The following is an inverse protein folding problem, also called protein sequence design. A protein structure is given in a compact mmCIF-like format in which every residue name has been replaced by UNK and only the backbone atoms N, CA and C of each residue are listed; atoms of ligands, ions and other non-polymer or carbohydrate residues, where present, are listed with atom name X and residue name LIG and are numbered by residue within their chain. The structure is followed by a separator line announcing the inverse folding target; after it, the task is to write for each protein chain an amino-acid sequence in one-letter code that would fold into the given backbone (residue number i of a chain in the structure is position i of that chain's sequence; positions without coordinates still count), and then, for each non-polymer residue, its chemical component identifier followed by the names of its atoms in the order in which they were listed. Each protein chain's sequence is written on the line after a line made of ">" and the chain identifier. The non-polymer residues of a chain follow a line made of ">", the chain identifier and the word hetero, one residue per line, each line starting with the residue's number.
data_IF_929442884407
#
_entry.id   IF_929442884407
#
_cell.length_a   1.000
_cell.length_b   1.000
_cell.length_c   1.000
_cell.angle_alpha   90.00
_cell.angle_beta   90.00
_cell.angle_gamma   90.00
#
_symmetry.space_group_name_H-M   'P 1'
#
loop_
_entity.id
_entity.type
_entity.pdbx_description
1 polymer ?
#
# COMPACT_ATOMS: atom_id res chain seq x y z
N UNK A 1 -34.41 37.51 -45.12
CA UNK A 1 -34.04 35.47 -44.70
C UNK A 1 -33.99 35.68 -43.09
N UNK A 2 -35.29 35.70 -42.89
CA UNK A 2 -36.46 34.74 -42.41
C UNK A 2 -35.86 33.90 -41.06
N UNK A 3 -36.57 33.53 -40.38
CA UNK A 3 -38.10 33.94 -39.71
C UNK A 3 -37.72 33.06 -38.29
N UNK A 4 -38.23 33.83 -37.22
CA UNK A 4 -39.80 33.12 -36.49
C UNK A 4 -39.51 33.45 -35.12
N UNK A 5 -40.44 34.38 -34.82
CA UNK A 5 -41.20 34.91 -33.65
C UNK A 5 -42.52 33.55 -33.42
N UNK A 6 -42.79 33.60 -32.12
CA UNK A 6 -44.16 33.67 -31.75
C UNK A 6 -44.09 33.22 -30.24
N UNK A 7 -44.71 33.89 -29.53
CA UNK A 7 -44.84 33.55 -27.94
C UNK A 7 -47.01 32.85 -28.09
N UNK A 8 -47.39 32.32 -27.21
CA UNK A 8 -48.64 32.40 -26.46
C UNK A 8 -49.28 31.63 -25.33
N UNK A 9 -49.52 31.78 -24.73
CA UNK A 9 -50.96 31.31 -23.91
C UNK A 9 -50.77 29.77 -23.40
N UNK A 10 -51.26 29.70 -21.84
CA UNK A 10 -51.58 30.37 -21.17
C UNK A 10 -52.53 29.31 -19.75
N UNK A 11 -52.49 29.92 -18.75
CA UNK A 11 -54.01 29.56 -17.79
C UNK A 11 -54.11 27.91 -17.27
N UNK A 12 -54.04 27.40 -15.48
CA UNK A 12 -54.27 28.03 -14.91
C UNK A 12 -55.09 26.89 -13.88
N UNK A 13 -54.45 26.82 -12.48
CA UNK A 13 -55.30 26.69 -11.40
C UNK A 13 -55.60 25.37 -11.12
N UNK A 14 -55.32 24.76 -10.12
CA UNK A 14 -55.92 24.30 -8.87
C UNK A 14 -56.48 22.91 -8.58
N UNK A 15 -56.40 22.39 -7.63
CA UNK A 15 -56.57 21.33 -7.02
C UNK A 15 -58.29 21.23 -5.98
N UNK A 16 -59.81 20.34 -5.97
CA UNK A 16 -58.97 19.42 -4.83
C UNK A 16 -59.49 18.14 -5.52
N UNK A 17 -60.06 17.19 -4.38
CA UNK A 17 -60.50 16.04 -3.85
C UNK A 17 -61.04 14.17 -4.02
N UNK A 18 -60.27 13.72 -3.13
CA UNK A 18 -61.40 12.87 -2.64
C UNK A 18 -62.03 12.13 -3.27
N UNK A 19 -62.06 10.83 -2.73
CA UNK A 19 -63.24 9.75 -2.85
C UNK A 19 -62.29 8.30 -3.20
N UNK A 20 -62.36 7.67 -1.72
CA UNK A 20 -62.71 5.68 -1.42
C UNK A 20 -64.00 4.71 -1.86
N UNK A 21 -63.72 3.87 -2.61
CA UNK A 21 -63.75 2.88 -1.63
C UNK A 21 -63.08 1.56 -2.58
N UNK A 22 -62.70 0.73 -1.55
CA UNK A 22 -62.77 -1.02 -1.95
C UNK A 22 -61.80 -1.92 -1.67
N UNK A 23 -62.50 -3.06 -0.54
CA UNK A 23 -61.95 -3.75 0.25
C UNK A 23 -61.29 -4.62 0.23
N UNK A 24 -60.30 -5.52 0.51
CA UNK A 24 -59.68 -6.69 -0.07
C UNK A 24 -58.63 -6.90 1.48
N UNK A 25 -59.22 -7.81 1.64
CA UNK A 25 -58.73 -8.52 3.19
C UNK A 25 -57.40 -9.07 3.04
N UNK A 26 -56.77 -8.74 3.87
CA UNK A 26 -55.49 -9.13 4.61
C UNK A 26 -55.56 -10.35 5.59
N UNK A 27 -55.12 -11.33 5.07
CA UNK A 27 -54.88 -12.55 5.73
C UNK A 27 -53.95 -12.76 7.12
N UNK A 28 -54.23 -12.80 8.30
CA UNK A 28 -53.14 -12.74 8.94
C UNK A 28 -52.20 -13.75 9.49
N UNK A 29 -51.39 -13.88 9.80
CA UNK A 29 -49.95 -15.67 9.48
C UNK A 29 -48.85 -14.49 10.80
N UNK A 30 -48.42 -15.19 11.86
CA UNK A 30 -48.68 -15.46 13.06
C UNK A 30 -46.63 -14.30 13.28
N UNK A 31 -46.75 -13.25 14.07
CA UNK A 31 -45.46 -12.76 15.07
C UNK A 31 -44.37 -13.68 15.22
N UNK A 32 -43.45 -14.13 14.50
CA UNK A 32 -41.81 -14.37 15.20
C UNK A 32 -41.15 -13.26 16.51
N UNK A 33 -41.52 -13.25 17.79
CA UNK A 33 -40.89 -12.81 18.74
C UNK A 33 -39.71 -13.08 18.78
N UNK A 34 -38.67 -11.80 18.06
CA UNK A 34 -36.89 -11.29 18.57
C UNK A 34 -36.75 -11.47 19.82
N UNK A 35 -36.55 -12.84 20.25
CA UNK A 35 -35.79 -13.17 21.75
C UNK A 35 -34.72 -12.83 21.33
N UNK A 36 -33.70 -11.85 22.10
CA UNK A 36 -32.89 -11.22 22.24
C UNK A 36 -32.12 -13.05 23.40
N UNK A 37 -31.12 -13.92 22.56
CA UNK A 37 -30.17 -14.92 23.35
C UNK A 37 -29.15 -14.52 23.61
N UNK A 38 -28.83 -13.65 24.78
CA UNK A 38 -27.16 -13.39 25.46
C UNK A 38 -26.99 -15.57 25.23
N UNK A 39 -25.87 -15.54 24.74
CA UNK A 39 -24.59 -16.37 24.78
C UNK A 39 -23.29 -16.01 25.43
N UNK A 40 -23.16 -16.85 26.48
CA UNK A 40 -21.82 -16.52 27.29
C UNK A 40 -20.59 -16.61 26.46
N UNK A 41 -19.91 -15.82 26.36
CA UNK A 41 -18.24 -15.81 26.24
C UNK A 41 -17.86 -17.61 27.21
N UNK A 42 -17.48 -18.36 26.21
CA UNK A 42 -16.89 -19.63 26.38
C UNK A 42 -15.20 -19.80 24.96
N UNK A 43 -13.95 -19.34 25.71
CA UNK A 43 -13.00 -19.36 24.93
C UNK A 43 -12.84 -19.99 23.31
N UNK A 44 -12.91 -19.17 22.34
CA UNK A 44 -12.10 -19.42 21.52
C UNK A 44 -10.37 -19.36 21.71
N UNK A 45 -10.04 -21.15 21.52
CA UNK A 45 -8.85 -21.05 21.57
C UNK A 45 -8.35 -19.88 20.24
N UNK A 46 -7.24 -19.98 20.90
CA UNK A 46 -6.24 -19.16 20.05
C UNK A 46 -5.31 -19.87 19.09
N UNK A 47 -6.08 -19.63 17.40
CA UNK A 47 -5.00 -20.31 16.24
C UNK A 47 -4.60 -19.73 15.34
N UNK A 48 -3.78 -18.25 16.09
CA UNK A 48 -2.62 -17.79 15.17
C UNK A 48 -2.15 -19.29 14.78
N UNK A 49 -1.65 -19.63 13.26
CA UNK A 49 -0.61 -20.59 13.02
C UNK A 49 0.44 -20.12 12.42
N UNK A 50 0.78 -19.91 13.78
CA UNK A 50 2.88 -19.26 14.20
C UNK A 50 3.73 -20.33 13.12
N UNK A 51 4.51 -20.35 12.09
CA UNK A 51 5.55 -21.03 11.96
C UNK A 51 5.52 -21.41 13.66
N UNK A 52 5.74 -22.67 13.58
CA UNK A 52 6.34 -23.33 15.17
C UNK A 52 7.68 -22.49 15.39
N UNK A 53 7.51 -22.47 16.71
CA UNK A 53 8.45 -21.59 17.62
C UNK A 53 9.81 -22.72 17.52
N UNK A 54 9.90 -23.03 16.66
CA UNK A 54 11.47 -23.91 16.52
C UNK A 54 12.64 -23.56 17.14
N UNK A 55 13.27 -23.49 18.18
CA UNK A 55 14.06 -23.07 18.72
C UNK A 55 15.67 -23.09 17.65
N UNK A 56 15.46 -23.85 16.65
CA UNK A 56 16.82 -24.36 15.63
C UNK A 56 16.75 -23.43 14.37
N UNK A 57 15.41 -22.26 14.37
CA UNK A 57 15.38 -20.76 13.27
C UNK A 57 16.37 -20.32 13.03
N UNK A 58 17.23 -20.30 14.48
CA UNK A 58 17.90 -18.90 15.07
C UNK A 58 19.24 -18.78 14.52
N UNK A 59 19.66 -19.60 13.84
CA UNK A 59 21.08 -19.49 13.28
C UNK A 59 21.47 -18.25 12.27
N UNK A 60 21.41 -17.02 12.63
CA UNK A 60 22.22 -16.41 11.61
C UNK A 60 22.83 -16.72 10.71
N UNK A 61 22.54 -17.49 9.16
CA UNK A 61 23.34 -17.61 7.75
C UNK A 61 23.42 -15.94 7.35
N UNK A 62 24.59 -15.21 8.11
CA UNK A 62 24.53 -13.89 7.55
C UNK A 62 24.82 -14.62 6.11
N UNK A 63 24.69 -14.03 5.25
CA UNK A 63 25.23 -14.21 3.66
C UNK A 63 26.31 -12.72 4.29
N UNK A 64 27.68 -13.47 3.81
CA UNK A 64 28.40 -12.03 3.31
C UNK A 64 27.65 -11.17 2.50
N UNK A 65 28.45 -9.97 2.69
CA UNK A 65 27.33 -8.64 2.04
C UNK A 65 27.50 -8.80 0.66
N UNK A 66 28.75 -10.26 0.11
CA UNK A 66 28.38 -10.24 -1.40
C UNK A 66 27.76 -11.13 -1.76
N UNK A 67 27.03 -11.87 -1.19
CA UNK A 67 26.19 -13.39 -1.67
C UNK A 67 25.06 -13.28 -1.98
N UNK A 68 24.82 -13.60 -3.40
CA UNK A 68 23.32 -13.56 -3.57
C UNK A 68 22.31 -14.48 -2.80
N UNK A 69 21.37 -14.77 -3.63
CA UNK A 69 20.49 -15.66 -3.13
C UNK A 69 21.48 -17.03 -3.10
N UNK A 70 21.21 -18.35 -2.35
CA UNK A 70 21.09 -19.52 -2.92
C UNK A 70 19.78 -20.17 -3.40
N UNK A 71 20.58 -21.43 -3.79
CA UNK A 71 19.13 -21.86 -4.68
C UNK A 71 18.02 -22.38 -4.05
N UNK A 72 17.90 -22.47 -2.94
CA UNK A 72 16.97 -23.08 -2.06
C UNK A 72 15.79 -21.60 -1.78
N UNK A 73 16.84 -20.25 -1.63
CA UNK A 73 15.84 -19.37 -1.40
C UNK A 73 15.15 -18.75 -2.41
N UNK A 74 15.47 -19.08 -3.49
CA UNK A 74 15.41 -19.16 -4.95
C UNK A 74 14.21 -19.60 -5.14
N UNK A 75 14.12 -21.42 -4.93
CA UNK A 75 12.96 -21.77 -4.83
C UNK A 75 11.79 -20.99 -4.21
N UNK A 76 12.09 -21.13 -2.64
CA UNK A 76 11.03 -20.67 -1.55
C UNK A 76 10.64 -19.18 -2.55
N UNK A 77 11.04 -18.35 -2.78
CA UNK A 77 10.46 -17.11 -3.16
C UNK A 77 9.77 -17.62 -4.60
N UNK A 78 9.86 -18.77 -5.27
CA UNK A 78 9.06 -19.09 -6.25
C UNK A 78 8.29 -19.79 -6.39
N UNK A 79 7.82 -19.99 -5.27
CA UNK A 79 7.13 -20.83 -4.11
C UNK A 79 5.97 -20.85 -3.42
N UNK A 80 6.04 -19.50 -2.80
CA UNK A 80 5.51 -18.56 -2.02
C UNK A 80 5.56 -17.43 -2.17
N UNK A 81 6.08 -16.96 -3.27
CA UNK A 81 6.17 -15.44 -3.63
C UNK A 81 6.80 -14.32 -2.90
N UNK A 82 7.32 -14.73 -2.21
CA UNK A 82 7.87 -13.76 -1.10
C UNK A 82 8.90 -14.47 -0.56
N UNK A 83 10.00 -14.05 0.53
CA UNK A 83 11.18 -14.64 0.84
C UNK A 83 11.88 -13.74 2.07
N UNK A 84 12.00 -14.15 3.49
CA UNK A 84 12.53 -13.41 4.58
C UNK A 84 13.78 -13.67 4.77
N UNK A 85 15.21 -12.29 4.58
CA UNK A 85 16.21 -12.52 4.92
C UNK A 85 16.10 -12.06 6.04
N UNK A 86 17.01 -12.59 6.86
CA UNK A 86 17.38 -11.93 8.64
C UNK A 86 18.70 -10.97 8.12
N UNK A 87 19.23 -10.17 8.61
CA UNK A 87 20.63 -9.89 8.96
C UNK A 87 20.85 -9.64 7.81
N UNK A 88 20.54 -8.93 6.90
CA UNK A 88 20.99 -8.53 5.56
C UNK A 88 21.44 -7.07 5.86
N UNK A 89 20.98 -6.29 6.29
CA UNK A 89 21.59 -4.71 6.82
C UNK A 89 21.83 -4.88 8.48
N UNK A 90 23.08 -4.29 8.91
CA UNK A 90 23.91 -4.24 9.99
C UNK A 90 22.67 -2.90 10.67
N UNK A 91 22.59 -3.09 12.28
CA UNK A 91 22.08 -2.18 13.18
C UNK A 91 22.24 -0.63 12.63
N UNK A 92 23.46 -0.27 12.35
CA UNK A 92 23.95 0.78 11.67
C UNK A 92 23.49 1.43 10.89
N UNK A 93 23.27 0.76 9.81
CA UNK A 93 22.72 1.05 8.67
C UNK A 93 21.30 1.49 8.73
N UNK A 94 20.66 0.25 9.55
CA UNK A 94 19.25 0.69 9.61
C UNK A 94 19.08 2.30 10.64
N UNK A 95 20.24 2.52 11.41
CA UNK A 95 19.95 3.61 12.50
C UNK A 95 20.70 4.94 11.60
N UNK A 96 21.22 4.76 10.53
CA UNK A 96 21.89 5.82 9.65
C UNK A 96 20.55 6.42 8.91
N UNK A 97 19.63 5.32 8.17
CA UNK A 97 18.67 5.91 7.61
C UNK A 97 17.12 6.32 8.28
N UNK A 98 17.27 5.99 9.87
CA UNK A 98 16.61 6.40 10.64
C UNK A 98 16.59 7.82 10.83
N UNK A 99 17.77 7.87 11.35
CA UNK A 99 18.78 9.34 11.81
C UNK A 99 18.39 10.33 10.67
N UNK A 100 18.51 9.98 9.13
CA UNK A 100 17.85 10.67 7.82
C UNK A 100 16.87 11.22 7.66
N UNK A 101 15.54 9.95 7.57
CA UNK A 101 14.12 10.36 7.88
C UNK A 101 13.72 11.33 8.59
N UNK A 102 14.22 11.37 10.28
CA UNK A 102 14.41 12.60 11.07
C UNK A 102 14.88 13.53 10.82
N UNK A 103 15.61 14.28 10.04
CA UNK A 103 15.97 15.11 9.93
C UNK A 103 15.35 15.77 8.68
N UNK A 104 15.15 14.54 7.28
CA UNK A 104 13.82 15.54 6.56
C UNK A 104 12.48 15.67 6.83
N UNK A 105 12.00 14.64 8.07
CA UNK A 105 10.93 15.27 8.95
C UNK A 105 11.31 16.60 9.95
N UNK A 106 12.08 16.80 10.18
CA UNK A 106 12.55 18.06 11.08
C UNK A 106 12.23 19.24 9.69
N UNK A 107 12.94 19.36 8.76
CA UNK A 107 12.40 20.08 7.86
C UNK A 107 11.66 20.29 6.68
N UNK A 108 10.14 19.00 7.56
CA UNK A 108 8.93 18.84 6.27
C UNK A 108 8.58 20.41 6.69
N UNK A 109 8.08 20.63 5.65
CA UNK A 109 7.28 21.83 5.24
C UNK A 109 6.41 21.66 4.06
N UNK A 110 5.43 21.18 4.39
CA UNK A 110 3.84 20.52 3.74
C UNK A 110 2.88 21.77 4.10
N UNK A 111 2.42 22.56 2.94
CA UNK A 111 1.25 23.32 2.70
C UNK A 111 -0.35 22.73 3.15
N UNK A 112 -1.37 23.49 3.75
CA UNK A 112 -2.53 23.14 3.98
C UNK A 112 -3.11 22.53 3.46
N UNK A 113 -2.72 22.72 2.08
CA UNK A 113 -3.89 22.21 0.45
C UNK A 113 -2.99 20.84 -0.09
N UNK A 114 -1.62 20.66 0.52
CA UNK A 114 -0.78 19.40 -0.02
C UNK A 114 -1.09 18.26 1.55
N UNK A 115 -1.97 18.71 2.62
CA UNK A 115 -1.75 17.58 3.37
C UNK A 115 -2.69 16.62 3.15
N UNK A 116 -2.30 15.70 2.33
CA UNK A 116 -3.05 14.52 2.39
C UNK A 116 -2.93 13.30 3.17
N UNK A 117 -4.66 12.82 3.52
CA UNK A 117 -4.09 11.91 4.24
C UNK A 117 -4.48 10.37 3.58
N UNK A 118 -3.23 9.49 4.14
CA UNK A 118 -2.96 8.01 3.14
C UNK A 118 -4.32 7.19 3.76
N UNK A 119 -5.02 6.83 2.36
CA UNK A 119 -5.98 5.56 2.93
C UNK A 119 -5.74 4.43 1.58
N UNK A 120 -5.82 3.31 1.57
CA UNK A 120 -6.14 2.13 0.92
C UNK A 120 -7.38 2.13 0.31
N UNK A 121 -8.41 2.67 0.82
CA UNK A 121 -9.79 2.83 0.96
C UNK A 121 -9.73 3.90 -0.22
N UNK A 122 -10.52 2.66 -1.16
CA UNK A 122 -11.49 2.90 -2.46
C UNK A 122 -12.01 4.36 -2.82
N UNK A 123 -13.15 4.49 -1.80
CA UNK A 123 -14.05 5.48 -1.80
C UNK A 123 -13.41 6.70 -1.56
N UNK A 124 -12.17 6.66 -0.79
CA UNK A 124 -11.79 8.10 -0.40
C UNK A 124 -10.55 8.47 -1.30
N UNK A 125 -9.76 7.54 -1.82
CA UNK A 125 -9.15 7.98 -2.64
C UNK A 125 -9.24 8.71 -4.09
N UNK A 126 -10.51 8.18 -4.06
CA UNK A 126 -11.86 9.27 -5.07
C UNK A 126 -11.91 10.41 -4.61
N UNK A 127 -12.37 11.02 -3.15
CA UNK A 127 -12.79 12.25 -2.91
C UNK A 127 -11.83 13.55 -2.72
N UNK A 128 -10.75 13.27 -2.73
CA UNK A 128 -9.59 14.42 -2.25
C UNK A 128 -8.90 14.75 -3.54
N UNK A 129 -9.50 16.00 -4.38
CA UNK A 129 -9.44 16.40 -5.54
C UNK A 129 -7.72 17.11 -5.81
N UNK A 130 -7.79 18.13 -4.22
CA UNK A 130 -6.09 19.07 -4.56
C UNK A 130 -5.08 17.88 -3.60
N UNK A 131 -5.57 16.77 -3.18
CA UNK A 131 -5.05 15.60 -2.63
C UNK A 131 -4.19 14.66 -3.57
N UNK A 132 -5.31 14.45 -4.71
CA UNK A 132 -4.83 13.88 -5.99
C UNK A 132 -3.80 14.52 -6.59
N UNK A 133 -3.62 15.82 -6.82
CA UNK A 133 -2.61 16.12 -7.62
C UNK A 133 -0.99 15.79 -6.60
N UNK A 134 -1.10 16.28 -5.53
CA UNK A 134 0.15 16.28 -4.82
C UNK A 134 0.54 14.69 -4.72
N UNK A 135 -0.21 13.90 -5.00
CA UNK A 135 0.19 12.06 -4.62
C UNK A 135 0.63 12.00 -6.23
N UNK A 136 -0.09 12.27 -7.29
CA UNK A 136 0.10 11.93 -8.74
C UNK A 136 1.06 12.47 -9.34
N UNK A 137 2.23 13.86 -9.18
CA UNK A 137 3.23 14.41 -9.03
C UNK A 137 4.37 14.05 -8.25
N UNK A 138 4.41 12.73 -7.03
CA UNK A 138 5.25 12.54 -6.20
C UNK A 138 6.09 11.54 -6.77
N UNK A 139 6.29 11.05 -7.74
CA UNK A 139 6.06 9.89 -8.59
C UNK A 139 8.41 10.30 -8.23
N UNK A 140 8.60 11.15 -8.54
CA UNK A 140 10.29 11.73 -8.99
C UNK A 140 10.12 12.83 -7.74
N UNK A 141 9.44 12.19 -6.35
CA UNK A 141 9.71 13.55 -5.33
C UNK A 141 10.08 13.19 -3.89
N UNK A 142 10.14 13.89 -3.11
CA UNK A 142 10.79 13.33 -1.37
C UNK A 142 9.42 14.23 -1.07
N UNK A 143 8.10 13.71 -0.72
CA UNK A 143 6.52 13.97 -0.21
C UNK A 143 6.18 13.44 1.02
N UNK A 144 5.41 14.22 1.56
CA UNK A 144 4.38 13.32 3.33
C UNK A 144 3.35 12.93 2.65
N UNK A 145 3.01 12.10 3.21
CA UNK A 145 2.08 11.58 3.55
C UNK A 145 1.06 11.22 5.06
N UNK A 146 0.02 11.40 5.39
CA UNK A 146 -0.48 11.66 6.83
C UNK A 146 -1.40 10.66 7.12
N UNK A 147 -1.14 10.08 8.50
CA UNK A 147 -2.33 8.93 8.55
C UNK A 147 -3.84 9.88 8.69
N UNK A 148 -4.77 8.74 8.77
CA UNK A 148 -5.68 9.40 8.59
C UNK A 148 -6.13 9.64 9.80
N UNK A 149 -7.32 10.96 10.05
CA UNK A 149 -7.91 11.70 11.19
C UNK A 149 -6.83 12.54 11.98
N UNK A 150 -5.62 12.81 11.32
CA UNK A 150 -4.77 13.53 11.97
C UNK A 150 -4.88 14.81 12.17
N UNK A 151 -5.97 15.41 11.39
CA UNK A 151 -6.11 17.12 10.80
C UNK A 151 -7.46 17.26 11.52
N UNK A 152 -8.08 18.19 12.07
CA UNK A 152 -8.73 19.03 12.19
C UNK A 152 -9.82 20.15 11.19
N UNK A 153 -10.76 20.05 11.61
CA UNK A 153 -11.57 20.46 10.11
C UNK A 153 -11.23 21.93 9.76
N UNK A 154 -10.76 22.33 10.45
CA UNK A 154 -9.55 23.81 9.85
C UNK A 154 -8.15 23.50 9.25
N UNK A 155 -7.90 22.09 9.05
CA UNK A 155 -6.75 21.19 8.70
C UNK A 155 -5.68 21.26 9.52
N UNK A 156 -5.37 21.71 10.61
CA UNK A 156 -4.43 21.53 12.06
C UNK A 156 -4.36 20.81 12.13
N UNK A 157 -3.00 19.86 12.54
CA UNK A 157 -2.93 18.67 12.96
C UNK A 157 -3.20 18.70 14.03
N UNK A 158 -4.08 17.89 15.15
CA UNK A 158 -4.44 17.31 16.25
C UNK A 158 -2.92 16.50 17.06
N UNK A 159 -2.30 15.94 16.34
CA UNK A 159 -1.17 15.23 16.93
C UNK A 159 0.04 16.33 16.41
N UNK A 160 1.53 15.73 16.71
CA UNK A 160 2.65 16.79 16.07
C UNK A 160 2.81 15.92 15.23
N UNK A 161 3.40 16.88 13.92
CA UNK A 161 3.67 16.90 12.65
C UNK A 161 4.38 15.27 12.85
N UNK A 162 5.63 15.28 13.24
CA UNK A 162 6.16 14.12 13.10
C UNK A 162 6.17 12.89 13.18
N UNK A 163 4.80 12.71 14.47
CA UNK A 163 4.03 11.82 15.01
C UNK A 163 2.66 11.71 13.73
N UNK A 164 2.21 12.55 12.81
CA UNK A 164 1.42 12.40 11.88
C UNK A 164 1.50 11.20 10.40
N UNK A 165 2.44 11.17 10.46
CA UNK A 165 3.40 11.07 9.05
C UNK A 165 3.07 9.65 8.97
N UNK A 166 2.20 9.28 7.91
CA UNK A 166 2.21 7.66 7.63
C UNK A 166 3.32 7.01 6.89
N UNK A 167 3.71 7.70 5.98
CA UNK A 167 4.73 7.57 5.25
C UNK A 167 5.34 8.68 4.11
N UNK A 168 6.42 8.45 3.49
CA UNK A 168 7.33 9.45 2.52
C UNK A 168 7.76 9.03 1.30
N UNK A 169 7.35 9.22 0.47
CA UNK A 169 8.07 9.19 -1.00
C UNK A 169 7.50 9.79 -1.82
N UNK A 170 7.77 9.84 -3.59
CA UNK A 170 8.03 8.32 -3.85
C UNK A 170 9.68 8.36 -4.63
N UNK A 171 10.52 9.12 -4.09
CA UNK A 171 11.59 9.30 -4.89
C UNK A 171 12.87 9.22 -3.84
N UNK A 172 12.92 8.81 -2.44
CA UNK A 172 14.01 8.82 -1.66
C UNK A 172 15.08 8.04 -2.28
N UNK A 173 14.77 7.17 -2.98
CA UNK A 173 16.36 6.41 -3.66
C UNK A 173 16.86 7.54 -4.91
N UNK A 174 16.43 8.34 -5.22
CA UNK A 174 16.85 9.12 -6.19
C UNK A 174 17.41 10.34 -5.54
N UNK A 175 17.24 11.29 -4.57
CA UNK A 175 17.00 12.21 -4.24
C UNK A 175 18.06 12.54 -2.76
N UNK A 176 17.69 11.34 -2.18
CA UNK A 176 18.56 11.62 -1.03
C UNK A 176 19.80 10.23 -0.86
N UNK A 177 20.79 10.62 -0.18
CA UNK A 177 22.19 9.95 -0.81
C UNK A 177 22.11 8.86 0.06
N UNK A 178 21.81 9.11 1.41
CA UNK A 178 21.51 7.80 2.18
C UNK A 178 20.78 6.65 1.91
N UNK A 179 19.40 6.83 1.43
CA UNK A 179 18.90 5.94 0.85
C UNK A 179 19.13 5.45 -0.46
N UNK A 180 19.51 6.27 -1.58
CA UNK A 180 20.56 5.55 -2.57
C UNK A 180 21.40 4.52 -2.31
N UNK A 181 22.01 5.12 -1.09
CA UNK A 181 23.25 4.01 -1.05
C UNK A 181 22.60 3.03 -0.76
N UNK A 182 22.00 2.78 0.16
CA UNK A 182 20.90 1.35 0.40
C UNK A 182 20.73 0.99 -0.79
N UNK A 183 19.53 1.47 -1.71
CA UNK A 183 18.91 0.46 -2.64
C UNK A 183 20.04 0.40 -3.63
N UNK A 184 20.73 0.92 -4.09
CA UNK A 184 21.89 0.58 -4.96
C UNK A 184 23.08 -0.20 -4.41
N UNK A 185 22.69 -0.78 -2.84
CA UNK A 185 24.18 -1.28 -2.04
C UNK A 185 24.56 -3.08 -2.48
N UNK A 186 25.54 -3.60 -2.50
CA UNK A 186 26.03 -4.86 -3.21
C UNK A 186 24.64 -5.87 -2.97
N UNK A 187 24.54 -5.86 -1.48
CA UNK A 187 23.71 -6.85 -1.15
C UNK A 187 22.08 -7.09 -2.22
N UNK A 188 21.44 -5.82 -2.07
CA UNK A 188 20.26 -5.49 -3.07
C UNK A 188 20.93 -5.77 -4.36
N UNK A 189 21.67 -5.55 -5.42
CA UNK A 189 22.06 -5.76 -6.50
C UNK A 189 22.20 -7.51 -6.66
N UNK A 190 23.02 -8.12 -5.91
CA UNK A 190 23.33 -9.25 -6.00
C UNK A 190 21.70 -10.53 -5.74
N UNK A 191 20.98 -10.27 -4.79
CA UNK A 191 20.16 -10.38 -4.76
C UNK A 191 18.77 -10.83 -6.42
N UNK A 192 19.16 -9.33 -6.87
CA UNK A 192 18.23 -9.50 -8.13
C UNK A 192 18.90 -10.01 -9.12
N UNK A 193 19.93 -9.84 -9.48
CA UNK A 193 21.07 -10.86 -10.19
C UNK A 193 20.69 -12.50 -9.69
N UNK A 194 19.85 -12.82 -8.70
CA UNK A 194 19.81 -14.12 -8.17
C UNK A 194 18.67 -14.74 -8.53
N UNK A 195 17.45 -13.82 -9.10
CA UNK A 195 16.66 -13.72 -9.68
C UNK A 195 16.29 -13.74 -10.84
N UNK A 196 17.39 -13.39 -11.38
CA UNK A 196 17.33 -13.47 -13.22
C UNK A 196 17.12 -12.08 -13.47
N UNK A 197 16.57 -10.89 -12.72
CA UNK A 197 17.05 -9.74 -13.28
C UNK A 197 18.26 -9.34 -13.77
N UNK A 198 18.00 -8.99 -15.39
CA UNK A 198 18.86 -8.15 -16.39
C UNK A 198 19.06 -6.81 -16.14
N UNK A 199 17.92 -5.95 -16.70
CA UNK A 199 18.16 -4.70 -16.91
C UNK A 199 16.58 -4.02 -15.56
N UNK A 200 17.13 -4.42 -13.98
CA UNK A 200 16.49 -3.83 -13.03
C UNK A 200 16.78 -2.66 -13.06
N UNK A 201 15.44 -1.63 -13.22
CA UNK A 201 15.16 -0.22 -12.81
C UNK A 201 14.53 -0.77 -11.52
N UNK A 202 14.51 0.68 -10.67
CA UNK A 202 13.80 1.33 -9.73
C UNK A 202 12.78 2.23 -10.23
N UNK A 203 11.77 2.06 -9.99
CA UNK A 203 10.34 2.47 -9.78
C UNK A 203 10.21 3.50 -8.88
N UNK A 204 10.28 2.74 -7.61
CA UNK A 204 9.48 3.49 -6.56
C UNK A 204 10.27 3.59 -5.42
N UNK A 205 10.42 4.81 -4.41
CA UNK A 205 10.36 3.92 -2.87
C UNK A 205 9.93 4.43 -1.86
N UNK A 206 9.40 4.53 -0.91
CA UNK A 206 9.19 4.45 0.38
C UNK A 206 9.31 4.55 1.88
N UNK A 207 9.35 5.47 2.51
CA UNK A 207 9.60 5.30 3.97
C UNK A 207 8.35 5.09 4.54
N UNK A 208 7.81 3.71 5.32
CA UNK A 208 6.66 3.58 6.38
C UNK A 208 7.13 3.44 7.63
N UNK A 209 6.14 4.80 8.76
CA UNK A 209 6.47 4.70 9.95
C UNK A 209 5.75 3.88 10.60
N UNK A 210 4.64 3.69 10.64
CA UNK A 210 3.81 2.92 11.21
C UNK A 210 3.65 3.28 13.00
N UNK A 211 3.43 4.56 13.22
CA UNK A 211 3.25 5.38 14.17
C UNK A 211 2.15 4.18 15.14
N UNK A 212 3.26 4.64 16.14
CA UNK A 212 2.44 4.08 17.90
C UNK A 212 0.84 4.13 17.96
N UNK A 213 0.03 3.27 18.08
CA UNK A 213 -1.26 3.33 18.20
C UNK A 213 -2.15 3.84 17.07
N UNK A 214 -1.64 4.66 15.92
CA UNK A 214 -2.29 5.21 15.22
C UNK A 214 -2.08 4.86 13.66
N UNK A 215 -0.76 3.89 13.51
CA UNK A 215 -0.05 3.17 12.43
C UNK A 215 -1.11 2.58 11.74
N UNK A 216 -1.55 3.77 10.74
CA UNK A 216 -2.69 2.99 9.63
C UNK A 216 -2.78 1.45 9.16
N UNK A 217 -4.04 0.57 9.36
CA UNK A 217 -3.63 -0.74 8.38
C UNK A 217 -3.82 -0.11 6.86
N UNK A 218 -2.76 -1.65 6.32
CA UNK A 218 -2.99 -1.21 4.78
C UNK A 218 -3.56 -2.97 4.62
N UNK A 219 -4.67 -2.53 3.62
CA UNK A 219 -5.54 -3.68 3.51
C UNK A 219 -4.93 -4.62 2.80
N UNK A 220 -5.52 -5.60 2.25
CA UNK A 220 -5.00 -6.56 1.65
C UNK A 220 -4.58 -6.29 -0.16
N UNK A 221 -3.51 -6.40 -1.05
CA UNK A 221 -3.49 -5.98 -1.80
C UNK A 221 -2.21 -7.08 -2.53
N UNK A 222 -2.00 -6.28 -4.17
CA UNK A 222 -0.54 -6.97 -4.79
C UNK A 222 -0.51 -5.65 -5.13
N UNK A 223 1.25 -5.43 -5.31
CA UNK A 223 1.46 -4.25 -5.72
C UNK A 223 1.53 -3.89 -7.17
N UNK A 224 1.35 -4.76 -7.93
CA UNK A 224 0.75 -4.84 -9.60
C UNK A 224 0.11 -4.72 -9.74
N UNK A 225 -1.11 -4.15 -9.05
CA UNK A 225 -1.89 -3.39 -9.24
C UNK A 225 -2.49 -2.30 -9.31
N UNK A 226 -1.10 -1.59 -8.46
CA UNK A 226 -0.56 -0.07 -9.02
C UNK A 226 0.34 0.12 -9.83
N UNK A 227 1.44 -0.66 -9.78
CA UNK A 227 2.46 -0.77 -10.51
C UNK A 227 2.38 -1.57 -11.84
N UNK A 228 1.82 -1.63 -12.74
CA UNK A 228 1.20 -2.73 -13.52
C UNK A 228 2.26 -2.59 -14.52
N UNK A 229 2.72 -3.85 -14.92
CA UNK A 229 3.77 -4.11 -16.42
C UNK A 229 2.87 -4.74 -17.12
N UNK A 230 3.85 -5.20 -18.37
CA UNK A 230 3.35 -6.26 -19.82
C UNK A 230 4.69 -6.76 -20.30
N UNK A 231 4.31 -7.86 -20.03
CA UNK A 231 4.17 -9.04 -19.09
C UNK A 231 3.96 -9.04 -17.68
N UNK A 232 2.92 -9.51 -17.14
CA UNK A 232 3.06 -9.66 -15.30
C UNK A 232 4.45 -10.40 -14.66
N UNK A 233 4.33 -10.48 -13.72
CA UNK A 233 5.44 -10.63 -12.97
C UNK A 233 7.23 -10.25 -12.96
N UNK A 234 7.30 -8.52 -13.63
CA UNK A 234 8.40 -8.46 -13.93
C UNK A 234 8.97 -7.30 -12.36
N UNK A 235 7.74 -6.87 -10.84
CA UNK A 235 7.79 -6.04 -10.61
C UNK A 235 8.21 -7.16 -9.34
N UNK A 236 8.91 -6.05 -8.45
CA UNK A 236 10.28 -7.09 -7.19
C UNK A 236 9.96 -6.30 -6.10
N UNK A 237 9.18 -6.23 -4.68
CA UNK A 237 9.02 -5.09 -3.68
C UNK A 237 10.49 -5.78 -3.07
N UNK A 238 10.67 -4.68 -2.65
CA UNK A 238 12.09 -5.08 -1.04
C UNK A 238 11.75 -3.92 -0.25
N UNK A 239 11.44 -4.90 1.10
CA UNK A 239 11.18 -3.91 2.35
C UNK A 239 11.70 -4.62 3.27
N UNK A 240 12.36 -3.09 4.29
CA UNK A 240 13.90 -3.28 4.95
C UNK A 240 13.13 -2.78 6.20
N UNK A 241 13.41 -4.02 7.16
CA UNK A 241 13.05 -3.87 8.61
C UNK A 241 13.96 -2.74 9.33
N UNK A 242 13.48 -1.35 9.60
CA UNK A 242 14.32 -0.31 10.45
C UNK A 242 14.32 -1.01 11.74
N UNK A 243 13.16 -0.93 12.44
CA UNK A 243 12.72 -1.62 13.47
C UNK A 243 12.30 -2.73 13.41
N UNK A 244 12.61 -3.75 14.65
CA UNK A 244 11.86 -5.17 14.83
C UNK A 244 9.93 -4.93 14.25
N UNK A 245 9.77 -6.12 13.04
CA UNK A 245 8.32 -5.75 13.17
C UNK A 245 7.90 -7.66 13.78
N UNK A 246 6.60 -7.00 14.33
CA UNK A 246 6.07 -7.36 15.14
C UNK A 246 4.25 -7.97 15.05
N UNK A 247 3.42 -8.64 15.21
CA UNK A 247 2.45 -8.51 15.57
C UNK A 247 1.44 -7.60 15.59
N UNK A 248 2.26 -7.08 16.53
CA UNK A 248 1.29 -5.94 17.90
C UNK A 248 1.46 -4.76 17.05
N UNK A 249 2.47 -4.39 16.88
CA UNK A 249 3.37 -3.27 15.92
C UNK A 249 3.38 -2.79 14.26
N UNK A 250 2.09 -4.13 13.60
CA UNK A 250 1.75 -4.63 12.92
C UNK A 250 2.63 -4.77 11.18
N UNK A 251 3.68 -5.94 11.62
CA UNK A 251 4.48 -6.43 10.57
C UNK A 251 3.60 -7.13 9.72
N UNK A 252 4.21 -7.31 8.45
CA UNK A 252 3.52 -8.04 6.93
C UNK A 252 2.99 -8.97 7.53
N UNK A 253 1.68 -9.39 6.72
CA UNK A 253 1.75 -10.46 6.38
C UNK A 253 0.83 -10.98 4.81
N UNK A 254 0.94 -12.38 4.36
CA UNK A 254 0.82 -12.58 3.37
C UNK A 254 0.33 -14.04 2.90
N UNK A 255 -0.18 -14.44 1.86
CA UNK A 255 -0.43 -15.20 1.30
C UNK A 255 0.22 -16.17 0.81
N UNK A 256 1.05 -17.40 0.80
CA UNK A 256 1.57 -18.07 0.42
C UNK A 256 1.39 -18.67 -0.99
N UNK A 257 1.89 -18.49 -2.33
CA UNK A 257 1.95 -18.97 -3.56
C UNK A 257 0.43 -17.84 -4.29
N UNK A 258 0.39 -16.95 -3.86
CA UNK A 258 -1.17 -16.13 -4.60
C UNK A 258 -0.48 -15.59 -5.53
N UNK A 259 0.78 -15.54 -5.68
CA UNK A 259 1.33 -14.25 -6.89
C UNK A 259 1.50 -15.64 -8.23
N UNK A 260 0.59 -16.62 -8.25
CA UNK A 260 0.84 -17.35 -9.15
C UNK A 260 -0.98 -17.13 -10.30
N UNK A 261 -1.57 -16.16 -9.53
CA UNK A 261 -2.73 -16.46 -9.89
C UNK A 261 -3.38 -15.16 -10.81
N UNK A 262 -2.43 -14.25 -11.01
CA UNK A 262 -2.42 -12.65 -11.77
C UNK A 262 -2.71 -11.73 -10.46
N UNK A 263 -3.39 -10.62 -11.14
CA UNK A 263 -4.29 -9.92 -10.38
C UNK A 263 -5.81 -9.28 -11.42
N UNK A 264 -6.34 -9.33 -10.39
CA UNK A 264 -8.05 -9.42 -10.57
C UNK A 264 -8.29 -7.74 -10.85
N UNK A 265 -7.57 -6.64 -10.08
CA UNK A 265 -8.00 -5.22 -10.61
C UNK A 265 -6.75 -4.41 -10.65
N UNK A 266 -7.12 -3.17 -11.18
CA UNK A 266 -5.95 -1.91 -11.44
C UNK A 266 -6.03 -1.20 -10.66
N UNK A 267 -5.13 -0.08 -10.36
CA UNK A 267 -5.40 1.21 -10.32
C UNK A 267 -4.99 1.91 -11.55
N UNK A 268 -5.99 2.79 -12.31
CA UNK A 268 -5.24 3.35 -13.37
C UNK A 268 -5.82 5.45 -13.04
N UNK A 269 -4.37 6.14 -13.89
CA UNK A 269 -4.95 7.13 -14.29
C UNK A 269 -5.70 7.44 -15.15
N UNK A 270 -6.22 8.70 -15.02
CA UNK A 270 -7.43 8.84 -16.49
C UNK A 270 -6.05 9.71 -17.16
N UNK A 271 -6.66 9.73 -18.79
CA UNK A 271 -5.63 9.79 -19.99
C UNK A 271 -4.43 11.56 -19.62
N UNK A 272 -4.22 11.81 -20.07
CA UNK A 272 -2.81 13.20 -20.31
C UNK A 272 -4.10 14.15 -20.80
N UNK A 273 -4.55 15.31 -20.38
CA UNK A 273 -5.54 16.49 -20.85
C UNK A 273 -6.91 16.06 -20.18
N UNK A 274 -7.12 15.15 -19.46
CA UNK A 274 -8.57 15.01 -18.84
C UNK A 274 -8.16 15.57 -17.27
N UNK A 275 -9.13 15.73 -16.59
CA UNK A 275 -9.24 16.52 -14.73
C UNK A 275 -8.57 15.57 -13.93
N UNK A 276 -6.83 15.19 -13.46
CA UNK A 276 -6.26 14.35 -12.93
C UNK A 276 -7.14 13.23 -12.21
N UNK A 277 -7.70 11.99 -12.18
CA UNK A 277 -7.94 11.49 -11.62
C UNK A 277 -7.15 10.17 -11.59
N UNK A 278 -8.22 9.53 -10.61
CA UNK A 278 -7.70 7.78 -10.31
C UNK A 278 -8.53 7.00 -9.70
N UNK A 279 -8.94 6.02 -10.58
CA UNK A 279 -9.91 4.94 -10.35
C UNK A 279 -9.65 3.77 -10.46
N UNK A 280 -10.20 2.32 -9.83
CA UNK A 280 -9.94 1.21 -10.37
C UNK A 280 -10.89 0.88 -11.56
N UNK A 281 -9.91 -0.34 -11.90
CA UNK A 281 -11.10 -1.45 -13.40
C UNK A 281 -10.60 -2.37 -12.35
N UNK A 282 -11.69 -3.49 -13.05
CA UNK A 282 -11.37 -4.70 -12.64
C UNK A 282 -12.42 -4.90 -11.39
N UNK A 283 -12.24 -6.58 -10.86
CA UNK A 283 -13.03 -6.72 -9.61
C UNK A 283 -12.18 -6.41 -8.22
N UNK A 284 -12.34 -6.33 -7.26
CA UNK A 284 -11.47 -6.24 -6.31
C UNK A 284 -11.47 -7.74 -5.66
N UNK A 285 -10.58 -8.39 -5.00
CA UNK A 285 -10.68 -9.54 -5.03
C UNK A 285 -11.11 -9.79 -2.94
N UNK A 286 -11.62 -11.07 -3.14
CA UNK A 286 -12.17 -11.06 -0.93
C UNK A 286 -10.72 -12.04 -0.89
N UNK A 287 -10.21 -11.99 -0.15
CA UNK A 287 -9.12 -12.82 1.04
C UNK A 287 -9.51 -13.25 2.01
N UNK A 288 -9.65 -14.88 2.41
CA UNK A 288 -9.75 -15.24 3.22
C UNK A 288 -8.77 -15.24 4.34
N UNK A 289 -9.38 -14.32 5.38
CA UNK A 289 -8.23 -14.03 6.39
C UNK A 289 -7.71 -15.26 7.33
N UNK A 290 -8.24 -16.24 7.22
CA UNK A 290 -7.67 -17.30 7.67
C UNK A 290 -6.06 -17.92 6.69
N UNK A 291 -6.27 -17.66 5.28
CA UNK A 291 -5.59 -17.77 4.80
C UNK A 291 -3.45 -16.84 4.52
N UNK A 292 -4.14 -15.89 5.78
CA UNK A 292 -3.06 -14.68 5.33
C UNK A 292 -1.37 -15.82 6.67
N UNK A 293 0.02 -15.77 6.56
CA UNK A 293 0.84 -15.93 7.72
C UNK A 293 1.13 -14.56 8.32
N UNK A 294 1.36 -14.34 9.51
CA UNK A 294 2.38 -13.10 9.80
C UNK A 294 3.66 -13.73 9.14
N UNK A 295 4.83 -12.52 9.05
CA UNK A 295 5.91 -12.18 8.78
C UNK A 295 6.60 -11.55 9.63
N UNK A 296 6.88 -11.63 11.03
CA UNK A 296 7.28 -10.69 11.64
C UNK A 296 9.17 -10.99 11.66
N UNK A 297 9.67 -9.65 11.78
CA UNK A 297 11.02 -10.06 11.47
C UNK A 297 12.20 -9.08 12.27
N UNK A 298 13.67 -9.53 12.32
CA UNK A 298 14.40 -8.44 13.44
C UNK A 298 15.01 -6.54 12.35
N UNK A 299 14.87 -5.81 13.16
CA UNK A 299 15.60 -4.73 12.33
C UNK A 299 16.78 -5.35 11.80
N UNK A 300 17.03 -4.56 10.61
CA UNK A 300 18.20 -5.33 9.43
C UNK A 300 17.84 -6.47 8.32
N UNK A 301 16.59 -7.08 8.93
CA UNK A 301 16.27 -8.18 7.66
C UNK A 301 15.09 -7.55 6.73
N UNK A 302 14.90 -8.06 5.85
CA UNK A 302 14.69 -7.87 4.20
C UNK A 302 13.38 -8.81 4.23
N UNK A 303 13.02 -8.06 3.75
CA UNK A 303 11.18 -8.90 2.87
C UNK A 303 11.25 -8.91 1.45
N UNK A 304 11.30 -9.71 0.90
CA UNK A 304 11.65 -10.08 -0.52
C UNK A 304 10.84 -10.32 -1.32
N UNK A 305 9.62 -9.71 -2.09
CA UNK A 305 8.13 -10.20 -2.21
C UNK A 305 8.22 -9.90 -4.10
N UNK A 306 7.24 -11.02 -4.70
CA UNK A 306 6.67 -10.42 -6.16
C UNK A 306 5.47 -9.60 -6.13
N UNK A 307 5.50 -8.69 -7.21
CA UNK A 307 4.23 -7.73 -7.24
C UNK A 307 2.88 -8.04 -6.87
N UNK A 308 2.96 -9.25 -7.52
CA UNK A 308 1.18 -10.12 -7.48
C UNK A 308 1.34 -10.68 -6.34
N UNK A 309 2.64 -10.64 -5.36
CA UNK A 309 1.98 -11.34 -3.83
C UNK A 309 1.03 -10.84 -2.97
N UNK A 310 -0.06 -11.17 -2.91
CA UNK A 310 -0.87 -10.97 -2.00
C UNK A 310 -0.44 -10.70 -0.60
N UNK A 311 -0.56 -9.08 0.11
CA UNK A 311 -0.17 -8.98 1.47
C UNK A 311 -0.98 -8.05 2.04
N UNK A 312 -0.74 -7.76 3.50
CA UNK A 312 -1.47 -6.87 4.52
C UNK A 312 -0.47 -6.55 5.64
N UNK A 313 -1.03 -5.33 6.19
CA UNK A 313 -0.20 -5.04 7.29
C UNK A 313 -1.11 -4.43 8.05
N UNK A 314 -1.81 -5.04 9.60
CA UNK A 314 -3.04 -4.74 10.50
C UNK A 314 -2.30 -3.64 10.96
N UNK A 315 -3.39 -2.66 11.88
CA UNK A 315 -3.08 -1.17 12.27
C UNK A 315 -2.10 -1.57 13.91
N UNK A 316 -0.87 -0.76 13.65
CA UNK A 316 -0.22 -0.52 15.14
C UNK A 316 -0.96 -0.40 16.07
N UNK A 317 -0.97 -1.24 17.07
CA UNK A 317 -1.91 -1.20 17.92
C UNK A 317 -1.16 -0.60 19.23
N UNK A 318 0.47 -1.27 19.24
CA UNK A 318 1.96 -1.34 20.14
C UNK A 318 2.01 0.04 20.08
N UNK A 319 2.72 0.28 21.52
CA UNK A 319 3.49 2.08 21.94
C UNK A 319 4.67 2.26 21.23
N UNK A 320 5.09 1.34 19.96
CA UNK A 320 6.70 1.70 19.54
C UNK A 320 6.15 1.49 18.34
N UNK A 321 6.65 2.52 17.50
CA UNK A 321 6.84 2.54 15.76
C UNK A 321 7.19 1.02 15.24
N UNK A 322 6.77 1.39 13.48
CA UNK A 322 7.65 0.38 13.28
C UNK A 322 7.93 1.16 11.77
N UNK A 323 8.92 1.30 12.12
CA UNK A 323 9.67 2.08 10.63
C UNK A 323 10.12 0.94 9.46
N UNK A 324 9.91 1.72 8.25
CA UNK A 324 10.75 0.50 7.21
C UNK A 324 10.97 1.47 6.29
N UNK A 325 11.88 0.78 5.69
CA UNK A 325 11.88 1.42 4.17
C UNK A 325 11.61 0.53 2.79
N UNK A 326 10.88 0.87 1.98
CA UNK A 326 10.72 -0.31 0.95
C UNK A 326 11.00 0.53 -0.65
N UNK A 327 11.21 -0.09 -1.88
CA UNK A 327 11.17 0.30 -3.51
C UNK A 327 10.64 -0.94 -3.97
N UNK A 328 10.56 -0.43 -5.01
CA UNK A 328 10.09 -1.37 -5.73
C UNK A 328 11.05 -1.60 -7.34
N UNK A 329 11.65 -2.55 -7.92
CA UNK A 329 12.28 -3.20 -9.20
C UNK A 329 11.42 -2.66 -10.23
N UNK A 330 11.42 -3.02 -11.45
CA UNK A 330 10.96 -3.58 -12.44
C UNK A 330 11.78 -3.99 -12.88
N UNK A 331 12.06 -5.40 -13.81
CA UNK A 331 12.75 -5.57 -15.11
C UNK A 331 11.97 -4.95 -16.51
N UNK A 332 13.45 -3.83 -16.76
CA UNK A 332 13.17 -3.47 -17.96
C UNK A 332 13.17 -4.02 -19.41
N UNK A 333 13.77 -4.84 -19.42
CA UNK A 333 14.16 -6.05 -20.67
C UNK A 333 13.04 -6.50 -21.03
N UNK A 334 12.56 -5.96 -21.95
CA UNK A 334 11.28 -6.87 -22.46
C UNK A 334 9.96 -6.85 -21.85
N UNK A 335 10.21 -5.51 -20.91
CA UNK A 335 8.63 -5.03 -20.50
C UNK A 335 8.18 -4.25 -20.48
N UNK A 336 7.18 -3.94 -20.44
CA UNK A 336 6.42 -2.29 -21.00
C UNK A 336 5.64 -2.16 -19.61
N UNK A 337 6.19 -0.55 -19.60
CA UNK A 337 5.52 -0.19 -18.13
C UNK A 337 3.65 0.89 -18.29
N UNK A 338 2.62 0.21 -18.04
CA UNK A 338 1.79 0.31 -18.34
C UNK A 338 1.56 2.15 -18.10
N UNK A 339 1.09 2.79 -19.28
CA UNK A 339 0.88 4.40 -19.32
C UNK A 339 0.08 4.61 -18.47
N UNK A 340 -1.16 3.28 -18.21
CA UNK A 340 -1.88 4.16 -16.83
C UNK A 340 -1.93 4.12 -15.31
N UNK A 341 -0.55 3.71 -15.63
CA UNK A 341 -0.33 3.66 -13.46
C UNK A 341 -0.41 4.87 -12.97
N UNK A 342 -0.51 5.30 -12.18
CA UNK A 342 -0.64 6.43 -11.68
C UNK A 342 0.98 7.28 -11.52
N UNK A 343 1.87 6.34 -11.49
CA UNK A 343 3.24 6.53 -11.34
C UNK A 343 3.91 6.42 -12.78
N UNK A 344 4.30 7.54 -13.64
CA UNK A 344 5.21 7.49 -14.33
C UNK A 344 6.71 8.32 -14.12
N UNK A 345 7.47 7.80 -14.98
CA UNK A 345 8.37 8.40 -15.02
C UNK A 345 8.66 9.83 -15.73
N UNK A 346 9.32 10.72 -15.06
CA UNK A 346 9.52 12.00 -15.60
C UNK A 346 10.97 12.16 -16.52
N UNK A 347 10.33 13.32 -17.27
CA UNK A 347 12.20 13.87 -17.81
C UNK A 347 13.48 13.84 -17.17
N UNK A 348 13.17 14.64 -16.11
CA UNK A 348 13.58 15.06 -15.21
C UNK A 348 14.06 13.87 -14.33
N UNK A 349 13.72 12.61 -13.98
CA UNK A 349 13.73 11.61 -13.11
C UNK A 349 13.38 10.43 -13.84
N UNK A 350 14.03 9.43 -14.77
CA UNK A 350 13.39 8.43 -16.02
C UNK A 350 13.99 7.25 -14.65
N UNK A 351 13.38 6.27 -14.42
CA UNK A 351 13.96 5.18 -13.50
C UNK A 351 15.00 4.92 -13.91
N UNK A 352 15.93 4.77 -12.73
CA UNK A 352 17.02 4.89 -12.48
C UNK A 352 17.56 3.39 -12.39
N UNK A 353 18.58 2.73 -13.48
CA UNK A 353 19.30 1.56 -13.49
C UNK A 353 19.44 1.32 -11.94
N UNK A 354 19.22 0.02 -11.49
CA UNK A 354 20.06 -0.64 -10.24
C UNK A 354 21.18 -0.66 -10.14
N UNK A 355 21.73 -1.39 -11.22
CA UNK A 355 23.04 -1.73 -11.24
C UNK A 355 23.96 -1.34 -11.89
N UNK A 356 24.78 -0.48 -11.19
CA UNK A 356 26.07 0.55 -11.23
C UNK A 356 27.30 -0.48 -11.95
#
# INVERSE_FOLDING_TARGET
>A
MNDQGRGCLGEGLEDPGREHPGEGRAQTLPGRRTGRTRWPFQGLGDRTRTLGQDPGLWAPSVPPAMAGLKPEQVRKFQEDGFLVLEGVFSPEECDGLRARIAEIVAGMEVPPHCRTEFTTDREEQLRAEGSSEYFLTSGDKIRFFFEKDVFDKEGNFKVPQDKSINKIGHALHAHDPVFKKITHSPPIQEISRSLGFEEPVVVQSMYIFKQPHIGGEVLAHQDSTFLYTEPPGSLLGFWIALEDATPENGCLFFIPGSHKGGISHRLVRDPPGSVPAIHFIGTEPVYDDSSFIAIPIRKGGLVLFHGEAVHKSELNRSSRSRHAYSFHLMESKGTSWSQDNWLQPTPELPFPALYS
#
